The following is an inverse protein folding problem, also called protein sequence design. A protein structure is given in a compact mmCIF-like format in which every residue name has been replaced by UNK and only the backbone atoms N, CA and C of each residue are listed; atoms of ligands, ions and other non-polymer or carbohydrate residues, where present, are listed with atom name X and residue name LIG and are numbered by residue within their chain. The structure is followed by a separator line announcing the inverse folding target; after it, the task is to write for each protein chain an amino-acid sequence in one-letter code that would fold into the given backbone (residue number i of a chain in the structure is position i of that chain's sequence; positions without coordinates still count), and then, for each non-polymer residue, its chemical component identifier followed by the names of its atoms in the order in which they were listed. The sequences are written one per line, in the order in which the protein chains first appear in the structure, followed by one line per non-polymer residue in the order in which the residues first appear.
data_IF_005727982844
#
_entry.id   IF_005727982844
#
_cell.length_a   1.000
_cell.length_b   1.000
_cell.length_c   1.000
_cell.angle_alpha   90.00
_cell.angle_beta   90.00
_cell.angle_gamma   90.00
#
_symmetry.space_group_name_H-M   'P 1'
#
loop_
_entity.id
_entity.type
_entity.pdbx_description
1 polymer ?
#
# COMPACT_ATOMS: atom_id res chain seq x y z
N UNK A 1 -53.79 -28.46 -13.29
CA UNK A 1 -52.61 -27.89 -12.91
C UNK A 1 -51.98 -28.38 -11.62
N UNK A 2 -50.32 -28.88 -11.19
CA UNK A 2 -49.71 -28.79 -9.92
C UNK A 2 -49.01 -30.04 -10.21
N UNK A 3 -48.47 -30.48 -10.78
CA UNK A 3 -47.05 -31.72 -10.73
C UNK A 3 -46.32 -30.93 -9.56
N UNK A 4 -46.63 -32.09 -8.36
CA UNK A 4 -46.12 -31.92 -6.83
C UNK A 4 -44.34 -32.18 -7.34
N UNK A 5 -43.55 -31.18 -6.55
CA UNK A 5 -41.86 -31.77 -6.71
C UNK A 5 -41.78 -32.92 -5.52
N UNK A 6 -41.04 -33.93 -5.90
CA UNK A 6 -40.77 -34.98 -5.67
C UNK A 6 -39.67 -34.63 -4.07
N UNK A 7 -39.66 -35.50 -3.03
CA UNK A 7 -38.54 -35.30 -2.18
C UNK A 7 -37.05 -35.51 -2.92
N UNK A 8 -37.15 -36.28 -3.72
CA UNK A 8 -35.90 -36.37 -4.29
C UNK A 8 -35.39 -35.50 -5.06
N UNK A 9 -36.24 -34.71 -5.61
CA UNK A 9 -35.66 -33.48 -6.32
C UNK A 9 -35.24 -32.45 -5.32
N UNK A 10 -35.64 -31.81 -4.23
CA UNK A 10 -35.22 -31.34 -3.07
C UNK A 10 -34.09 -31.56 -2.68
N UNK A 11 -33.65 -33.30 -2.49
CA UNK A 11 -32.58 -33.71 -1.92
C UNK A 11 -31.54 -33.71 -2.70
N UNK A 12 -31.40 -34.04 -4.00
CA UNK A 12 -30.75 -33.56 -4.98
C UNK A 12 -30.30 -31.74 -5.59
N UNK A 13 -31.08 -31.47 -5.03
CA UNK A 13 -30.91 -29.81 -5.48
C UNK A 13 -29.94 -29.03 -4.07
N UNK A 14 -30.02 -29.90 -3.16
CA UNK A 14 -29.49 -29.43 -2.48
C UNK A 14 -28.11 -29.84 -2.03
N UNK A 15 -28.01 -31.46 -2.47
CA UNK A 15 -26.26 -31.85 -2.89
C UNK A 15 -25.62 -31.10 -3.72
N UNK A 16 -26.40 -31.17 -5.14
CA UNK A 16 -25.93 -30.12 -6.03
C UNK A 16 -25.26 -28.84 -5.52
N UNK A 17 -26.27 -28.11 -5.25
CA UNK A 17 -25.81 -26.69 -4.34
C UNK A 17 -24.89 -26.68 -3.77
N UNK A 18 -25.19 -27.72 -2.50
CA UNK A 18 -23.68 -27.52 -1.35
C UNK A 18 -22.14 -27.96 -2.19
N UNK A 19 -22.37 -28.59 -3.15
CA UNK A 19 -20.89 -29.03 -4.30
C UNK A 19 -20.60 -27.42 -4.90
N UNK A 20 -21.69 -27.48 -5.75
CA UNK A 20 -21.29 -25.74 -6.10
C UNK A 20 -20.95 -24.74 -5.04
N UNK A 21 -21.71 -24.61 -4.21
CA UNK A 21 -20.86 -24.06 -2.47
C UNK A 21 -19.53 -24.49 -2.30
N UNK A 22 -19.27 -25.27 -2.42
CA UNK A 22 -17.58 -25.94 -1.62
C UNK A 22 -16.44 -25.60 -2.50
N UNK A 23 -16.68 -25.76 -4.46
CA UNK A 23 -16.26 -24.61 -4.92
C UNK A 23 -15.72 -23.51 -5.01
N UNK A 24 -16.06 -22.51 -4.21
CA UNK A 24 -16.32 -21.32 -3.53
C UNK A 24 -15.12 -20.73 -3.42
N UNK A 25 -14.25 -21.61 -2.66
CA UNK A 25 -12.62 -21.76 -1.25
C UNK A 25 -11.39 -22.33 -2.17
N UNK A 26 -11.17 -22.20 -2.87
CA UNK A 26 -10.02 -21.86 -3.61
C UNK A 26 -9.30 -20.62 -2.83
N UNK A 27 -8.81 -21.01 -1.68
CA UNK A 27 -7.82 -19.14 -1.23
C UNK A 27 -6.71 -19.33 -2.08
N UNK A 28 -7.00 -18.74 -2.92
CA UNK A 28 -5.48 -18.61 -3.64
C UNK A 28 -4.16 -18.10 -2.71
N UNK A 29 -3.51 -18.78 -2.17
CA UNK A 29 -2.24 -18.26 -1.43
C UNK A 29 -2.07 -16.80 -2.34
N UNK A 30 -1.54 -15.70 -2.39
CA UNK A 30 -1.38 -14.40 -3.06
C UNK A 30 0.43 -14.89 -3.06
N UNK A 31 0.73 -15.09 -4.62
CA UNK A 31 2.10 -14.84 -4.82
C UNK A 31 3.05 -13.64 -4.73
N UNK A 32 4.15 -13.77 -4.63
CA UNK A 32 5.55 -12.58 -3.80
C UNK A 32 5.28 -11.69 -4.57
N UNK A 33 5.03 -11.87 -6.05
CA UNK A 33 4.78 -10.93 -7.03
C UNK A 33 3.31 -10.06 -6.81
N UNK A 34 2.13 -10.74 -6.27
CA UNK A 34 0.78 -9.84 -6.21
C UNK A 34 1.03 -9.15 -4.78
N UNK A 35 1.29 -9.94 -3.71
CA UNK A 35 1.97 -8.92 -2.37
C UNK A 35 2.63 -7.93 -2.78
N UNK A 36 3.72 -7.95 -3.41
CA UNK A 36 4.86 -7.00 -3.62
C UNK A 36 3.99 -5.81 -4.38
N UNK A 37 3.13 -6.17 -4.97
CA UNK A 37 2.49 -5.36 -6.34
C UNK A 37 1.15 -4.65 -5.30
N UNK A 38 0.96 -4.86 -4.55
CA UNK A 38 -0.61 -4.55 -3.85
C UNK A 38 0.10 -3.86 -2.67
N UNK A 39 1.14 -4.24 -2.11
CA UNK A 39 1.61 -3.20 -1.30
C UNK A 39 2.51 -2.24 -2.03
N UNK A 40 2.81 -1.98 -2.74
CA UNK A 40 3.35 -0.85 -3.75
C UNK A 40 2.63 0.50 -3.98
N UNK A 41 1.37 -0.74 -4.47
CA UNK A 41 0.28 0.51 -5.01
C UNK A 41 -0.36 0.79 -3.60
N UNK A 42 -0.35 0.17 -2.48
CA UNK A 42 -1.24 0.62 -1.17
C UNK A 42 0.05 1.57 -0.68
N UNK A 43 1.03 1.79 -0.73
CA UNK A 43 2.15 2.77 -0.63
C UNK A 43 2.13 4.22 -1.25
N UNK A 44 2.45 3.65 -2.43
CA UNK A 44 1.88 4.70 -3.63
C UNK A 44 0.95 5.65 -3.45
N UNK A 45 -0.93 5.61 -3.56
CA UNK A 45 -2.13 5.79 -2.95
C UNK A 45 -1.35 6.83 -1.63
N UNK A 46 -1.07 5.98 -0.32
CA UNK A 46 -0.77 6.64 1.02
C UNK A 46 0.06 8.23 0.65
N UNK A 47 1.26 7.91 0.00
CA UNK A 47 2.15 8.66 -0.31
C UNK A 47 1.45 10.05 -1.35
N UNK A 48 0.63 9.45 -2.27
CA UNK A 48 -0.51 10.65 -2.91
C UNK A 48 -1.28 11.43 -2.05
N UNK A 49 -1.79 10.39 -1.27
CA UNK A 49 -3.05 11.72 -0.26
C UNK A 49 -2.41 12.15 0.63
N UNK A 50 -0.90 11.77 1.10
CA UNK A 50 -0.13 12.52 2.32
C UNK A 50 0.22 14.01 1.85
N UNK A 51 0.95 13.75 0.34
CA UNK A 51 0.79 14.86 -0.49
C UNK A 51 -0.20 16.03 -0.44
N UNK A 52 -1.19 15.50 -1.01
CA UNK A 52 -3.05 16.12 -1.10
C UNK A 52 -3.00 16.35 0.26
N UNK A 53 -3.28 16.21 1.59
CA UNK A 53 -3.37 16.87 2.56
C UNK A 53 -2.59 17.67 2.92
N UNK A 54 -1.25 17.23 2.97
CA UNK A 54 -0.24 18.50 2.91
C UNK A 54 -0.33 19.67 1.97
N UNK A 55 -0.78 19.56 0.73
CA UNK A 55 -0.96 20.91 0.58
C UNK A 55 -2.14 21.35 0.46
N UNK A 56 -3.60 20.43 0.93
CA UNK A 56 -4.66 21.61 1.11
C UNK A 56 -5.30 22.08 3.17
N UNK A 57 -4.01 20.76 3.78
CA UNK A 57 -3.95 21.55 5.01
C UNK A 57 -2.58 22.75 5.42
N UNK A 58 -1.88 23.15 4.37
CA UNK A 58 -0.54 24.11 4.65
C UNK A 58 0.39 23.45 5.48
N UNK A 59 0.11 21.87 5.91
CA UNK A 59 1.17 21.44 7.35
C UNK A 59 1.73 20.37 6.30
N UNK A 60 3.17 20.48 6.35
CA UNK A 60 4.24 19.42 6.05
C UNK A 60 3.86 18.04 6.43
N UNK A 61 3.80 17.10 6.00
CA UNK A 61 3.87 15.36 5.85
C UNK A 61 5.54 15.43 5.90
N UNK A 62 5.86 14.06 5.88
CA UNK A 62 6.47 13.40 6.41
C UNK A 62 6.44 11.68 6.53
N UNK A 63 7.18 10.80 5.17
CA UNK A 63 6.99 9.25 5.15
C UNK A 63 8.38 9.35 5.85
N UNK A 64 8.28 7.93 6.84
CA UNK A 64 9.46 7.25 7.08
C UNK A 64 9.83 5.77 6.92
N UNK A 65 10.74 5.03 6.61
CA UNK A 65 9.90 3.34 6.93
C UNK A 65 11.79 2.67 7.10
N UNK A 66 11.58 1.60 7.31
CA UNK A 66 12.72 0.91 7.52
C UNK A 66 12.50 -0.26 7.67
N UNK A 67 13.20 -1.55 7.22
CA UNK A 67 12.44 -3.30 7.09
C UNK A 67 11.34 -3.08 6.35
N UNK A 68 10.82 -3.96 7.16
CA UNK A 68 9.20 -4.33 6.74
C UNK A 68 8.44 -3.02 7.66
N UNK A 69 8.40 -2.00 8.22
CA UNK A 69 7.47 -1.05 8.42
C UNK A 69 7.79 0.46 7.79
N UNK A 70 6.87 1.14 7.94
CA UNK A 70 6.40 2.50 7.72
C UNK A 70 5.81 3.54 8.09
N UNK A 71 5.88 4.69 8.85
CA UNK A 71 4.89 5.90 9.24
C UNK A 71 4.88 6.98 8.54
N UNK A 72 3.98 7.80 8.81
CA UNK A 72 3.83 8.89 8.70
C UNK A 72 3.91 10.18 9.62
N UNK A 73 4.49 11.18 9.63
CA UNK A 73 4.76 12.06 10.62
C UNK A 73 4.24 13.71 9.93
N UNK A 74 3.31 14.76 11.04
CA UNK A 74 3.19 16.01 10.92
C UNK A 74 4.15 16.67 11.35
N UNK A 75 4.52 17.59 10.66
CA UNK A 75 4.74 19.16 11.35
C UNK A 75 4.29 19.98 11.98
N UNK A 76 4.56 20.33 13.15
CA UNK A 76 3.63 21.03 13.79
C UNK A 76 4.10 22.64 13.51
N UNK A 77 3.39 23.54 14.06
CA UNK A 77 3.77 25.18 13.78
C UNK A 77 4.95 25.60 14.42
N UNK A 78 5.24 24.77 15.38
CA UNK A 78 6.61 25.01 16.29
C UNK A 78 7.85 24.25 15.60
N UNK A 79 7.28 23.65 14.00
CA UNK A 79 8.52 22.79 13.37
C UNK A 79 8.93 21.71 13.84
N UNK A 80 8.46 20.96 14.90
CA UNK A 80 8.56 19.36 15.23
C UNK A 80 7.87 18.65 14.93
N UNK A 81 8.45 17.09 14.74
CA UNK A 81 8.17 16.14 13.75
C UNK A 81 7.23 15.33 14.61
N UNK A 82 5.91 15.03 14.97
CA UNK A 82 5.50 14.50 15.33
C UNK A 82 4.23 12.89 14.55
N UNK A 83 4.39 12.24 15.26
CA UNK A 83 3.89 11.01 14.81
C UNK A 83 2.49 11.14 14.46
N UNK A 84 2.01 10.57 13.81
CA UNK A 84 0.15 10.54 13.26
C UNK A 84 0.20 8.82 13.78
N UNK A 85 -0.55 9.29 14.78
CA UNK A 85 -1.19 7.55 15.45
C UNK A 85 -2.35 7.08 14.96
N UNK A 86 -2.96 6.19 15.49
CA UNK A 86 -4.63 5.16 14.88
C UNK A 86 -5.71 6.69 14.47
N UNK A 87 -6.83 6.07 13.92
CA UNK A 87 -7.65 6.89 13.72
C UNK A 87 -7.23 8.21 12.32
N UNK A 88 -6.48 7.70 11.55
CA UNK A 88 -5.56 8.39 10.37
C UNK A 88 -5.48 7.42 9.21
N UNK A 89 -5.92 7.77 7.98
CA UNK A 89 -5.82 7.16 6.58
C UNK A 89 -4.18 6.58 6.68
N UNK A 90 -3.22 7.42 7.67
CA UNK A 90 -1.70 7.57 7.37
C UNK A 90 -0.98 7.06 8.55
N UNK A 91 -2.06 6.15 9.58
CA UNK A 91 -1.78 5.38 10.54
C UNK A 91 0.07 4.83 10.10
N UNK A 92 0.87 4.35 11.21
CA UNK A 92 1.85 3.50 11.34
C UNK A 92 1.40 2.07 10.57
N UNK A 93 2.25 1.36 9.92
CA UNK A 93 2.39 0.25 9.00
C UNK A 93 3.13 -0.64 9.02
N UNK A 94 2.69 -1.86 9.18
CA UNK A 94 3.75 -3.19 9.29
C UNK A 94 3.25 -3.77 8.02
N UNK A 95 4.13 -4.26 6.63
CA UNK A 95 4.16 -4.99 5.63
C UNK A 95 4.41 -6.53 5.77
N UNK A 96 3.69 -7.46 5.11
CA UNK A 96 3.87 -8.68 4.97
C UNK A 96 5.44 -8.85 5.20
N UNK A 97 5.96 -9.96 5.50
CA UNK A 97 7.11 -10.35 5.87
C UNK A 97 8.18 -10.26 4.81
N UNK A 98 7.66 -10.77 3.55
CA UNK A 98 7.71 -10.88 2.35
C UNK A 98 7.72 -9.39 1.54
N UNK A 99 7.98 -8.32 2.42
CA UNK A 99 8.31 -7.31 1.73
C UNK A 99 8.88 -6.56 2.88
N UNK A 100 9.80 -5.68 1.97
CA UNK A 100 10.79 -4.79 2.66
C UNK A 100 11.47 -3.59 1.83
N UNK A 101 11.46 -2.69 2.99
CA UNK A 101 12.29 -1.31 1.87
C UNK A 101 13.76 -1.32 1.47
N UNK A 102 13.88 -1.14 0.15
CA UNK A 102 14.76 -0.73 -0.13
C UNK A 102 15.38 0.49 -0.24
N UNK A 103 16.04 0.63 -1.08
CA UNK A 103 16.61 2.40 -1.53
C UNK A 103 15.76 2.72 -1.67
N UNK A 104 15.88 4.67 -0.76
CA UNK A 104 14.91 5.34 -0.61
C UNK A 104 16.00 6.57 -1.42
N UNK A 105 15.29 7.58 -1.67
CA UNK A 105 16.00 8.90 -2.47
C UNK A 105 15.05 9.96 -2.58
N UNK A 106 15.34 10.87 -1.75
CA UNK A 106 15.10 12.27 -1.77
C UNK A 106 15.87 13.04 -2.66
N UNK A 107 14.81 13.73 -3.86
CA UNK A 107 15.48 14.88 -4.74
C UNK A 107 16.79 14.40 -5.51
N UNK A 108 17.07 12.81 -5.74
CA UNK A 108 18.14 12.12 -6.66
C UNK A 108 19.41 11.76 -5.38
N UNK A 109 19.02 12.10 -4.34
CA UNK A 109 20.22 11.54 -3.48
C UNK A 109 19.91 10.34 -1.99
N UNK A 110 20.07 9.22 -2.33
CA UNK A 110 20.12 8.43 -1.34
C UNK A 110 19.90 9.14 0.47
N UNK A 111 18.94 8.30 0.78
CA UNK A 111 18.65 8.68 2.19
C UNK A 111 19.01 7.89 2.91
N UNK A 112 19.46 7.77 4.43
CA UNK A 112 19.53 6.86 5.31
C UNK A 112 18.15 5.95 5.91
N UNK A 113 18.18 4.47 5.73
CA UNK A 113 17.00 3.53 6.29
C UNK A 113 16.15 4.35 7.31
N UNK A 114 15.00 4.87 7.12
CA UNK A 114 14.10 5.74 8.65
C UNK A 114 14.19 6.88 8.08
N UNK A 115 15.18 7.70 7.51
CA UNK A 115 15.36 9.03 7.18
C UNK A 115 13.79 9.82 6.50
N UNK A 116 13.66 11.28 6.83
CA UNK A 116 12.17 11.45 6.31
C UNK A 116 12.31 11.73 4.76
N UNK A 117 11.46 11.12 3.84
CA UNK A 117 10.46 11.81 3.09
C UNK A 117 9.97 12.74 3.14
N UNK A 118 10.03 13.75 3.26
CA UNK A 118 9.43 15.55 3.22
C UNK A 118 8.55 15.41 1.81
N UNK A 119 6.76 15.40 2.35
CA UNK A 119 5.76 16.57 1.25
C UNK A 119 5.31 17.00 1.89
N UNK A 120 5.87 17.92 0.67
CA UNK A 120 5.37 19.78 0.97
C UNK A 120 4.13 19.90 0.57
N UNK A 121 3.80 21.11 1.66
CA UNK A 121 2.75 21.62 1.24
C UNK A 121 2.63 22.57 0.09
N UNK A 122 3.85 23.28 -0.90
CA UNK A 122 3.86 23.84 -1.56
C UNK A 122 4.38 23.31 -2.77
N UNK A 123 4.04 23.30 -4.00
CA UNK A 123 4.36 22.67 -5.18
C UNK A 123 5.89 22.57 -5.49
N UNK A 124 6.38 21.85 -5.43
CA UNK A 124 7.67 21.38 -5.08
C UNK A 124 7.97 20.55 -6.10
N UNK A 125 9.28 20.68 -7.10
CA UNK A 125 9.93 19.76 -7.61
C UNK A 125 10.89 18.66 -7.27
N UNK A 126 10.89 18.35 -6.06
CA UNK A 126 11.27 17.58 -5.17
C UNK A 126 10.74 16.54 -5.50
N UNK A 127 11.68 15.13 -6.42
CA UNK A 127 10.56 14.07 -6.61
C UNK A 127 11.20 13.18 -5.25
N UNK A 128 10.53 11.95 -4.77
CA UNK A 128 11.42 11.03 -4.09
C UNK A 128 11.16 9.54 -4.97
N UNK A 129 11.83 8.45 -4.40
CA UNK A 129 11.97 7.20 -4.47
C UNK A 129 11.98 6.24 -3.66
N UNK A 130 10.94 5.47 -3.53
CA UNK A 130 10.90 4.35 -2.38
C UNK A 130 11.02 3.26 -3.45
N UNK A 131 11.96 2.17 -2.88
CA UNK A 131 11.85 1.03 -3.72
C UNK A 131 11.17 -0.01 -2.54
N UNK A 132 10.55 -0.99 -2.80
CA UNK A 132 9.82 -2.25 -2.14
C UNK A 132 10.70 -3.20 -2.80
N UNK A 133 11.20 -3.98 -1.46
CA UNK A 133 11.53 -5.67 -2.22
C UNK A 133 10.89 -6.71 -1.67
N UNK A 134 10.45 -7.71 -2.86
CA UNK A 134 10.81 -9.18 -2.13
C UNK A 134 11.84 -9.93 -2.22
N UNK A 135 11.77 -11.39 -2.01
CA UNK A 135 12.91 -12.40 -2.55
C UNK A 135 13.63 -12.59 -3.93
N UNK A 136 12.69 -12.15 -4.74
CA UNK A 136 12.70 -12.24 -6.38
C UNK A 136 11.93 -10.64 -7.18
N UNK A 137 11.78 -9.39 -6.37
CA UNK A 137 11.33 -8.86 -7.20
C UNK A 137 11.76 -7.47 -6.37
N UNK A 138 11.28 -6.16 -7.17
CA UNK A 138 11.43 -5.16 -6.59
C UNK A 138 10.68 -4.23 -7.57
N UNK A 139 9.75 -3.30 -6.90
CA UNK A 139 8.64 -2.26 -7.10
C UNK A 139 9.55 -0.96 -6.48
N UNK A 140 9.24 -0.13 -7.41
CA UNK A 140 9.53 1.53 -7.24
C UNK A 140 8.65 2.49 -7.09
N UNK A 141 8.00 3.07 -6.19
CA UNK A 141 7.08 4.32 -6.18
C UNK A 141 7.74 5.87 -6.21
N UNK A 142 8.00 6.55 -7.13
CA UNK A 142 8.50 7.54 -7.49
C UNK A 142 7.00 8.42 -7.76
N UNK A 143 7.40 9.63 -6.56
CA UNK A 143 6.87 11.32 -6.55
C UNK A 143 7.72 12.33 -6.94
N UNK A 144 7.09 13.15 -8.02
CA UNK A 144 7.98 13.74 -8.85
C UNK A 144 7.84 15.11 -8.14
N UNK A 145 6.67 15.57 -7.01
CA UNK A 145 6.36 16.74 -5.88
C UNK A 145 5.32 17.13 -6.54
N UNK A 146 4.93 16.97 -8.16
CA UNK A 146 3.60 17.90 -8.08
C UNK A 146 2.20 17.19 -7.79
N UNK A 147 2.26 16.45 -6.86
CA UNK A 147 1.00 15.40 -6.34
C UNK A 147 1.14 14.24 -6.95
N UNK A 148 1.65 13.50 -7.92
CA UNK A 148 1.72 12.40 -8.46
C UNK A 148 2.38 11.67 -8.25
N UNK A 149 1.93 10.28 -7.70
CA UNK A 149 3.08 9.56 -7.39
C UNK A 149 2.55 7.71 -8.01
N UNK A 150 3.57 7.55 -8.80
CA UNK A 150 3.71 6.04 -9.84
C UNK A 150 4.01 4.99 -9.09
N UNK A 151 3.66 3.56 -8.93
CA UNK A 151 4.41 2.16 -8.85
C UNK A 151 4.82 2.05 -10.41
N UNK A 152 5.56 1.66 -10.37
CA UNK A 152 6.82 0.64 -11.47
C UNK A 152 7.29 -0.44 -11.01
N UNK A 153 6.70 -1.84 -11.30
CA UNK A 153 7.05 -2.62 -11.03
C UNK A 153 8.69 -2.96 -12.01
N UNK A 154 9.90 -3.08 -10.89
CA UNK A 154 10.50 -3.73 -11.96
C UNK A 154 11.01 -4.97 -11.95
N UNK A 155 11.88 -5.78 -13.11
CA UNK A 155 11.71 -6.88 -12.97
C UNK A 155 13.53 -7.17 -12.52
N UNK A 156 13.60 -8.74 -11.57
CA UNK A 156 14.43 -8.82 -11.66
C UNK A 156 16.09 -7.75 -10.66
N UNK A 157 16.37 -8.50 -9.62
CA UNK A 157 17.35 -7.64 -8.69
C UNK A 157 18.58 -7.14 -9.36
#
# INVERSE_FOLDING_TARGET
MMRGFTLLEMLVVLVVASIMLSMVTLKLMPSAQSVLREESQRLAFLMENGGMSSQAGGQALAWSGTGNSYRFWLRTREGEWVRIERDNLLHPRTMPESVRIGEVSSNGRRIEPGALVVLSPELSTKSFRVSLRSSELTSSILGNGLGKVESISGDTP
#
